data_IF_249706471144
#
_entry.id   IF_249706471144
#
_cell.length_a   1.000
_cell.length_b   1.000
_cell.length_c   1.000
_cell.angle_alpha   90.00
_cell.angle_beta   90.00
_cell.angle_gamma   90.00
#
_symmetry.space_group_name_H-M   'P 1'
#
loop_
_entity.id
_entity.type
_entity.pdbx_description
1 polymer ?
#
# COMPACT_ATOMS: atom_id res chain seq x y z
N UNK A 1 -7.48 17.38 16.74
CA UNK A 1 -7.26 16.62 15.68
C UNK A 1 -6.04 16.07 15.78
N UNK A 2 -6.09 14.51 15.93
CA UNK A 2 -4.60 14.09 16.60
C UNK A 2 -4.18 14.00 15.17
N UNK A 3 -2.67 14.90 14.57
CA UNK A 3 -2.19 14.33 13.61
C UNK A 3 -1.75 12.90 13.67
N UNK A 4 -2.17 12.08 12.74
CA UNK A 4 -1.59 10.76 11.81
C UNK A 4 -0.15 10.46 11.58
N UNK A 5 0.61 10.79 12.82
CA UNK A 5 2.08 10.62 12.64
C UNK A 5 2.41 9.28 12.21
N UNK A 6 1.80 9.24 10.64
CA UNK A 6 2.27 8.27 9.74
C UNK A 6 4.04 7.95 9.53
N UNK A 7 4.61 6.25 10.00
CA UNK A 7 5.82 6.51 9.99
C UNK A 7 6.04 5.72 8.34
N UNK A 8 6.78 6.83 7.50
CA UNK A 8 7.03 6.63 6.45
C UNK A 8 7.80 5.10 6.69
N UNK A 9 8.19 3.95 6.10
CA UNK A 9 8.88 3.04 5.79
C UNK A 9 9.86 3.81 5.00
N UNK A 10 11.20 2.71 4.72
CA UNK A 10 12.28 2.99 4.01
C UNK A 10 11.69 3.17 2.64
N UNK A 11 12.24 3.01 1.31
CA UNK A 11 12.42 2.56 0.33
C UNK A 11 12.13 1.92 0.11
N UNK A 12 13.52 0.77 0.33
CA UNK A 12 13.45 -0.75 0.16
C UNK A 12 12.21 -1.57 1.09
N UNK A 13 11.97 -1.60 2.27
CA UNK A 13 10.85 -1.71 2.84
C UNK A 13 9.60 -1.57 2.49
N UNK A 14 9.43 -0.19 2.09
CA UNK A 14 7.95 0.03 1.45
C UNK A 14 7.98 -0.90 -0.43
N UNK A 15 9.21 -1.09 -0.81
CA UNK A 15 9.33 -2.05 -2.00
C UNK A 15 8.80 -3.56 -1.58
N UNK A 16 9.18 -4.03 -0.57
CA UNK A 16 8.89 -5.34 -0.33
C UNK A 16 8.20 -5.50 -0.04
N UNK A 17 7.19 -4.27 0.87
CA UNK A 17 5.86 -4.49 0.95
C UNK A 17 4.88 -4.10 0.12
N UNK A 18 5.33 -3.82 -0.99
CA UNK A 18 4.38 -3.24 -2.49
C UNK A 18 4.07 -4.86 -2.91
N UNK A 19 5.71 -5.09 -3.06
CA UNK A 19 5.50 -6.63 -4.03
C UNK A 19 5.51 -8.19 -2.93
N UNK A 20 4.78 -7.41 -1.68
CA UNK A 20 4.63 -9.06 -1.04
C UNK A 20 3.12 -9.07 -1.02
N UNK A 21 2.04 -7.70 -0.61
CA UNK A 21 0.89 -7.69 -0.59
C UNK A 21 0.45 -5.96 -1.01
N UNK A 22 -0.94 -6.65 -1.13
CA UNK A 22 -1.45 -5.65 -2.02
C UNK A 22 -1.47 -3.88 -1.36
N UNK A 23 -1.09 -2.90 -1.87
CA UNK A 23 -1.11 -1.38 -1.08
C UNK A 23 -2.17 -1.25 0.02
N UNK A 24 -3.54 -1.38 -0.34
CA UNK A 24 -4.72 -1.36 0.12
C UNK A 24 -3.94 -1.85 1.78
N UNK A 25 -3.93 -3.15 1.74
CA UNK A 25 -3.35 -3.98 3.41
C UNK A 25 -2.50 -3.54 3.73
N UNK A 26 -1.32 -3.09 3.37
CA UNK A 26 -0.63 -1.57 3.53
C UNK A 26 -0.57 -1.05 4.05
N UNK A 27 -1.91 0.04 3.38
CA UNK A 27 -2.87 1.48 3.89
C UNK A 27 -3.40 0.70 4.71
N UNK A 28 -4.37 -0.32 5.13
CA UNK A 28 -4.76 -0.60 6.41
C UNK A 28 -3.96 -0.56 7.55
N UNK A 29 -3.15 -1.21 7.48
CA UNK A 29 -1.62 -1.63 8.11
C UNK A 29 -0.97 -0.20 9.05
N UNK A 30 -0.62 0.77 7.87
CA UNK A 30 -0.45 1.81 8.35
C UNK A 30 -1.69 2.99 8.58
N UNK A 31 -2.63 2.73 8.84
CA UNK A 31 -3.74 3.25 8.85
C UNK A 31 -3.86 4.23 8.06
N UNK A 32 -3.49 4.40 6.52
CA UNK A 32 -3.36 5.55 5.63
C UNK A 32 -4.47 5.45 4.06
N UNK A 33 -4.13 5.87 3.74
CA UNK A 33 -5.50 5.50 2.09
C UNK A 33 -4.27 5.01 1.23
N UNK A 34 -4.85 4.13 0.32
CA UNK A 34 -4.16 3.51 -0.79
C UNK A 34 -3.39 4.51 -1.57
N UNK A 35 -3.68 5.57 -1.95
CA UNK A 35 -3.22 7.22 -2.54
C UNK A 35 -2.04 7.57 -1.72
N UNK A 36 -1.92 7.17 -0.36
CA UNK A 36 -0.56 7.46 0.36
C UNK A 36 0.61 6.88 0.17
N UNK A 37 0.50 5.27 -0.16
CA UNK A 37 1.32 4.45 -0.49
C UNK A 37 1.48 5.03 -1.82
N UNK A 38 0.21 5.53 -2.74
CA UNK A 38 0.87 6.06 -3.89
C UNK A 38 1.70 6.91 -3.93
N UNK A 39 1.61 8.15 -3.65
CA UNK A 39 2.42 9.20 -3.54
C UNK A 39 3.97 8.42 -2.96
N UNK A 40 4.27 7.50 -1.70
CA UNK A 40 5.26 7.27 -1.18
C UNK A 40 5.95 6.56 -2.39
N UNK A 41 5.22 5.66 -3.15
CA UNK A 41 6.49 5.17 -4.20
C UNK A 41 6.51 5.67 -5.50
N UNK A 42 5.58 7.06 -5.41
CA UNK A 42 5.74 7.77 -6.59
C UNK A 42 7.50 8.79 -5.96
N UNK A 43 7.27 8.97 -4.89
CA UNK A 43 8.49 9.63 -3.91
C UNK A 43 10.15 9.19 -4.06
N UNK A 44 9.61 7.63 -3.51
CA UNK A 44 10.74 6.86 -3.62
C UNK A 44 11.04 6.48 -4.90
N UNK A 45 9.90 6.08 -6.55
CA UNK A 45 10.65 6.23 -7.30
C UNK A 45 10.59 4.73 -7.54
N UNK A 46 9.55 3.93 -6.55
CA UNK A 46 9.15 2.36 -6.86
C UNK A 46 8.40 2.25 -8.05
N UNK A 47 9.22 0.73 -8.72
CA UNK A 47 8.50 0.34 -9.68
C UNK A 47 7.47 -0.35 -9.01
N UNK A 48 6.36 -0.25 -8.79
CA UNK A 48 5.31 -1.05 -8.60
C UNK A 48 4.05 -1.88 -9.72
N UNK A 49 3.92 -2.92 -9.13
CA UNK A 49 3.10 -3.78 -10.37
C UNK A 49 2.07 -2.72 -11.07
N UNK A 50 1.84 -2.66 -12.37
CA UNK A 50 1.11 -2.07 -12.97
C UNK A 50 -0.21 -1.84 -12.32
N UNK A 51 -0.74 -0.39 -12.70
CA UNK A 51 -2.49 -0.45 -12.06
C UNK A 51 -3.25 -1.59 -12.39
N UNK A 52 -4.02 -1.84 -11.40
CA UNK A 52 -4.88 -3.22 -11.68
C UNK A 52 -4.35 -4.53 -11.37
N UNK A 53 -2.96 -4.90 -11.12
CA UNK A 53 -2.36 -6.00 -11.14
C UNK A 53 -2.93 -6.74 -9.78
N UNK A 54 -2.75 -5.65 -8.41
CA UNK A 54 -3.62 -6.07 -7.07
C UNK A 54 -4.80 -5.94 -7.14
N UNK A 55 -5.89 -5.02 -8.50
CA UNK A 55 -7.25 -4.79 -8.47
C UNK A 55 -8.14 -6.40 -8.71
N UNK A 56 -6.70 -7.02 -9.87
CA UNK A 56 -7.64 -8.29 -10.44
C UNK A 56 -7.43 -9.55 -9.04
N UNK A 57 -6.35 -9.16 -8.29
CA UNK A 57 -6.01 -10.13 -7.47
C UNK A 57 -7.14 -9.95 -6.13
N UNK A 58 -7.33 -8.56 -5.68
CA UNK A 58 -8.34 -8.47 -4.85
C UNK A 58 -9.30 -8.81 -5.25
N UNK A 59 -10.33 -8.51 -6.23
CA UNK A 59 -11.35 -8.86 -6.69
C UNK A 59 -11.91 -10.61 -6.38
N UNK A 60 -10.37 -11.12 -6.64
CA UNK A 60 -10.41 -12.61 -5.90
C UNK A 60 -10.37 -12.87 -4.55
N UNK A 61 -9.20 -11.79 -3.81
CA UNK A 61 -9.41 -11.83 -2.31
C UNK A 61 -10.58 -10.76 -1.66
N UNK A 62 -11.96 -10.73 -2.32
CA UNK A 62 -13.31 -10.34 -1.41
C UNK A 62 -12.94 -11.08 0.14
N UNK A 63 -13.57 -9.92 0.87
CA UNK A 63 -13.16 -9.64 2.49
C UNK A 63 -13.36 -11.07 3.14
N UNK A 64 -12.82 -11.45 4.07
CA UNK A 64 -12.87 -12.23 5.53
C UNK A 64 -13.41 -10.80 6.08
N UNK A 65 -14.53 -10.62 6.29
CA UNK A 65 -15.36 -9.57 7.40
C UNK A 65 -15.37 -10.41 8.45
N UNK A 66 -14.59 -10.20 9.55
CA UNK A 66 -14.71 -10.03 11.14
C UNK A 66 -14.71 -9.09 11.43
#
# INVERSE_FOLDING_TARGET
MKARKVERPSKEDLQKLVWEKPTIHIAKDFGVSDKAIEKWCKAYGIQKPPRGYWAKQQSLQAPVAE
#
